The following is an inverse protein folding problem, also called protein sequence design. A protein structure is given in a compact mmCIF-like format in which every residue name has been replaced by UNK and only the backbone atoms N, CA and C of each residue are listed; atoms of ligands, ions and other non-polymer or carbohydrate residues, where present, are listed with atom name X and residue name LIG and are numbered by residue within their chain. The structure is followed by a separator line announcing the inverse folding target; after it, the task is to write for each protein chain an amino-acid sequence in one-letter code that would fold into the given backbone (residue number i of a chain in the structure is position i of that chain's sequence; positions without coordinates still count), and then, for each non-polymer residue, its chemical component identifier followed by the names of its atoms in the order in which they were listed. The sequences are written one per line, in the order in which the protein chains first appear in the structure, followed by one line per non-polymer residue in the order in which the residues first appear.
data_IF_263925954328
#
_entry.id   IF_263925954328
#
_cell.length_a   1.000
_cell.length_b   1.000
_cell.length_c   1.000
_cell.angle_alpha   90.00
_cell.angle_beta   90.00
_cell.angle_gamma   90.00
#
_symmetry.space_group_name_H-M   'P 1'
#
loop_
_entity.id
_entity.type
_entity.pdbx_description
1 polymer ?
#
# COMPACT_ATOMS: atom_id res chain seq x y z
N UNK A 1 43.39 39.56 9.51
CA UNK A 1 42.37 39.20 8.38
C UNK A 1 41.39 38.11 9.06
N UNK A 2 40.73 38.46 10.04
CA UNK A 2 39.51 37.36 10.49
C UNK A 2 38.21 37.78 10.79
N UNK A 3 37.66 38.51 9.52
CA UNK A 3 36.30 39.35 9.88
C UNK A 3 35.66 39.82 8.22
N UNK A 4 35.99 38.64 7.59
CA UNK A 4 34.98 38.75 6.17
C UNK A 4 34.00 37.94 5.89
N UNK A 5 33.00 37.14 7.10
CA UNK A 5 32.32 36.08 7.25
C UNK A 5 30.91 36.45 8.03
N UNK A 6 30.76 37.92 8.28
CA UNK A 6 29.68 38.03 9.33
C UNK A 6 29.02 39.52 8.71
N UNK A 7 28.71 39.64 7.38
CA UNK A 7 27.60 40.65 6.71
C UNK A 7 26.85 40.35 5.64
N UNK A 8 26.07 39.15 5.78
CA UNK A 8 25.19 38.98 5.24
C UNK A 8 24.27 37.23 5.98
N UNK A 9 23.32 37.96 7.72
CA UNK A 9 22.51 37.94 7.96
C UNK A 9 21.95 39.27 8.68
N UNK A 10 21.22 39.71 7.91
CA UNK A 10 19.75 40.56 7.72
C UNK A 10 19.18 41.28 7.19
N UNK A 11 18.20 40.67 6.34
CA UNK A 11 17.74 41.29 5.75
C UNK A 11 15.85 40.49 5.53
N UNK A 12 15.67 40.68 6.66
CA UNK A 12 14.18 40.43 7.44
C UNK A 12 13.44 40.89 6.15
N UNK A 13 12.32 40.31 5.70
CA UNK A 13 10.63 40.48 5.95
C UNK A 13 10.28 42.21 5.63
N UNK A 14 9.94 42.00 4.01
CA UNK A 14 9.06 43.07 4.19
C UNK A 14 7.89 42.16 3.28
N UNK A 15 6.65 41.93 3.58
CA UNK A 15 5.03 41.37 3.04
C UNK A 15 4.47 42.56 2.32
N UNK A 16 3.58 43.14 1.28
CA UNK A 16 3.28 43.85 0.97
C UNK A 16 1.61 43.29 -0.24
N UNK A 17 1.05 43.18 0.05
CA UNK A 17 -0.21 42.25 -0.15
C UNK A 17 -0.57 43.30 -1.65
N UNK A 18 -1.40 42.26 -2.45
CA UNK A 18 -1.65 43.13 -3.73
C UNK A 18 -2.59 43.76 -4.23
N UNK A 19 -2.31 44.68 -5.30
CA UNK A 19 -3.44 45.24 -5.77
C UNK A 19 -3.87 45.12 -7.51
N UNK A 20 -5.32 44.85 -7.68
CA UNK A 20 -5.65 45.06 -8.98
C UNK A 20 -5.74 45.94 -9.63
N UNK A 21 -5.22 46.19 -10.61
CA UNK A 21 -5.93 46.51 -11.88
C UNK A 21 -5.52 46.32 -13.65
N UNK A 22 -6.42 45.61 -14.15
CA UNK A 22 -6.94 45.86 -15.42
C UNK A 22 -5.69 45.75 -16.63
N UNK A 23 -5.32 45.09 -17.40
CA UNK A 23 -5.88 44.98 -18.38
C UNK A 23 -6.54 43.76 -19.40
N UNK A 24 -7.73 44.20 -19.86
CA UNK A 24 -8.51 43.17 -20.87
C UNK A 24 -7.51 42.64 -21.84
N UNK A 25 -7.33 41.85 -22.73
CA UNK A 25 -7.21 41.57 -23.26
C UNK A 25 -7.50 39.89 -24.42
N UNK A 26 -8.86 39.41 -24.22
CA UNK A 26 -9.20 38.18 -24.95
C UNK A 26 -7.80 37.21 -25.52
N UNK A 27 -7.91 36.04 -24.69
CA UNK A 27 -7.52 34.70 -24.61
C UNK A 27 -8.13 33.37 -24.52
N UNK A 28 -9.23 33.36 -25.75
CA UNK A 28 -10.00 31.91 -25.79
C UNK A 28 -9.56 31.39 -25.30
N UNK A 29 -10.61 30.80 -24.22
CA UNK A 29 -11.39 29.16 -24.09
C UNK A 29 -10.93 28.48 -25.29
N UNK A 30 -10.76 26.85 -24.83
CA UNK A 30 -9.97 25.79 -25.55
C UNK A 30 -8.34 25.28 -25.84
N UNK A 31 -8.29 25.42 -24.79
CA UNK A 31 -6.79 23.78 -24.88
C UNK A 31 -6.74 23.25 -23.96
N UNK A 32 -8.03 22.77 -22.97
CA UNK A 32 -8.27 21.49 -22.40
C UNK A 32 -7.30 20.55 -22.73
N UNK A 33 -5.78 20.35 -22.56
CA UNK A 33 -5.18 18.94 -23.20
C UNK A 33 -5.99 17.87 -23.12
N UNK A 34 -6.43 17.45 -24.27
CA UNK A 34 -7.23 16.05 -24.54
C UNK A 34 -5.58 14.77 -23.87
N UNK A 35 -6.12 14.62 -22.55
CA UNK A 35 -5.20 13.40 -22.11
C UNK A 35 -5.80 12.35 -23.10
N UNK A 36 -5.18 12.50 -24.21
CA UNK A 36 -5.44 11.12 -24.63
C UNK A 36 -4.60 9.78 -24.27
N UNK A 37 -5.54 9.18 -23.42
CA UNK A 37 -5.00 7.68 -22.86
C UNK A 37 -5.17 7.03 -24.24
N UNK A 38 -3.77 6.53 -24.44
CA UNK A 38 -3.41 5.31 -25.44
C UNK A 38 -3.71 4.62 -25.03
N UNK A 39 -5.41 4.60 -25.56
CA UNK A 39 -6.12 2.73 -26.07
C UNK A 39 -4.98 2.18 -27.33
N UNK A 40 -4.09 1.04 -26.23
CA UNK A 40 -3.48 0.33 -26.86
C UNK A 40 -4.00 -0.91 -26.24
N UNK A 41 -5.19 -1.83 -26.93
CA UNK A 41 -5.67 -2.86 -26.80
C UNK A 41 -4.65 -3.96 -26.62
N UNK A 42 -4.23 -3.88 -25.57
CA UNK A 42 -3.08 -5.59 -24.93
C UNK A 42 -4.20 -6.10 -23.68
N UNK A 43 -5.47 -5.89 -23.89
CA UNK A 43 -5.60 -6.74 -22.72
C UNK A 43 -5.58 -7.79 -22.89
N UNK A 44 -4.77 -8.67 -22.17
CA UNK A 44 -4.26 -9.90 -21.78
C UNK A 44 -4.95 -10.32 -20.92
N UNK A 45 -6.28 -10.09 -21.29
CA UNK A 45 -7.34 -11.24 -20.03
C UNK A 45 -7.09 -12.43 -19.47
N UNK A 46 -6.23 -12.35 -19.01
CA UNK A 46 -6.19 -13.48 -18.03
C UNK A 46 -7.67 -13.74 -17.24
N UNK A 47 -8.09 -14.48 -17.81
CA UNK A 47 -9.35 -14.90 -17.20
C UNK A 47 -8.54 -16.10 -16.43
N UNK A 48 -8.71 -15.07 -15.17
CA UNK A 48 -8.57 -16.10 -13.70
C UNK A 48 -9.75 -16.10 -13.34
N UNK A 49 -10.39 -17.15 -13.67
CA UNK A 49 -11.90 -17.98 -13.00
C UNK A 49 -11.54 -18.26 -11.88
N UNK A 50 -11.76 -17.41 -10.84
CA UNK A 50 -11.47 -17.98 -9.56
C UNK A 50 -13.07 -18.39 -9.17
N UNK A 51 -12.84 -19.73 -8.29
CA UNK A 51 -13.65 -21.10 -7.54
C UNK A 51 -14.49 -19.72 -7.06
N UNK A 52 -15.85 -19.74 -6.49
CA UNK A 52 -16.73 -19.28 -5.39
C UNK A 52 -16.18 -19.50 -3.89
N UNK A 53 -15.81 -21.23 -4.00
CA UNK A 53 -15.10 -21.02 -2.81
C UNK A 53 -13.76 -20.83 -2.62
N UNK A 54 -12.62 -20.32 -3.73
CA UNK A 54 -11.87 -19.55 -3.04
C UNK A 54 -11.87 -18.48 -2.68
N UNK A 55 -12.84 -17.54 -3.65
CA UNK A 55 -13.38 -15.98 -3.02
C UNK A 55 -13.72 -16.18 -1.73
N UNK A 56 -14.48 -17.35 -1.62
CA UNK A 56 -15.29 -17.32 0.24
C UNK A 56 -14.14 -17.53 0.99
N UNK A 57 -12.98 -18.29 1.01
CA UNK A 57 -11.80 -18.63 1.69
C UNK A 57 -12.20 -19.56 2.23
N UNK A 58 -13.20 -21.13 1.81
CA UNK A 58 -13.40 -22.07 2.04
C UNK A 58 -12.33 -22.70 1.51
N UNK A 59 -11.14 -22.65 1.43
CA UNK A 59 -10.25 -23.58 0.78
C UNK A 59 -8.93 -23.98 1.76
N UNK A 60 -8.11 -25.15 2.05
CA UNK A 60 -7.00 -25.07 3.01
C UNK A 60 -5.68 -24.90 2.18
N UNK A 61 -5.23 -23.39 2.69
CA UNK A 61 -3.47 -23.34 2.09
C UNK A 61 -3.03 -24.23 1.97
N UNK A 62 -2.79 -25.43 2.66
CA UNK A 62 -1.84 -26.37 3.42
C UNK A 62 -1.97 -27.45 2.11
N UNK A 63 -3.61 -27.01 1.09
CA UNK A 63 -3.48 -28.68 -0.12
C UNK A 63 -3.38 -27.28 -1.37
N UNK A 64 -3.25 -25.91 -1.29
CA UNK A 64 -3.11 -25.28 -2.60
C UNK A 64 -1.86 -25.07 -3.22
N UNK A 65 -1.61 -25.44 -4.63
CA UNK A 65 -0.82 -25.25 -4.83
C UNK A 65 -0.07 -24.54 -5.15
N UNK A 66 -1.18 -23.04 -5.33
CA UNK A 66 -0.53 -21.51 -4.88
C UNK A 66 -0.02 -20.91 -3.72
N UNK A 67 -0.41 -21.59 -2.76
CA UNK A 67 0.37 -21.15 -1.31
C UNK A 67 1.72 -22.17 -0.79
N UNK A 68 2.65 -21.08 -0.30
CA UNK A 68 4.09 -21.62 0.06
C UNK A 68 3.85 -21.59 1.27
N UNK A 69 4.73 -22.37 2.14
CA UNK A 69 4.90 -22.20 3.50
C UNK A 69 6.11 -20.78 3.36
N UNK A 70 5.63 -20.27 4.39
CA UNK A 70 6.89 -18.85 4.82
C UNK A 70 8.05 -19.46 5.58
N UNK A 71 9.49 -19.47 5.37
CA UNK A 71 10.59 -19.56 6.42
C UNK A 71 10.28 -18.42 7.14
N UNK A 72 11.01 -19.34 8.97
CA UNK A 72 10.75 -19.14 9.66
C UNK A 72 11.55 -17.17 9.94
N UNK A 73 12.46 -16.90 9.26
CA UNK A 73 13.21 -16.01 8.85
C UNK A 73 12.62 -14.86 8.56
N UNK A 74 11.30 -14.92 8.11
CA UNK A 74 10.73 -13.87 7.40
C UNK A 74 9.57 -13.35 8.39
N UNK A 75 9.46 -14.46 9.23
CA UNK A 75 7.76 -14.49 10.02
C UNK A 75 7.93 -14.49 11.40
N UNK A 76 7.15 -14.20 12.25
CA UNK A 76 6.80 -14.32 13.51
C UNK A 76 7.22 -15.40 14.01
N UNK A 77 6.07 -16.46 13.63
CA UNK A 77 5.80 -17.63 13.91
C UNK A 77 5.61 -18.98 13.00
N UNK A 78 5.98 -19.85 13.08
CA UNK A 78 6.19 -21.06 11.94
C UNK A 78 4.63 -21.09 11.89
N UNK A 79 4.45 -22.28 10.41
CA UNK A 79 3.24 -23.07 10.13
C UNK A 79 2.10 -21.54 9.23
N UNK A 80 3.03 -20.65 8.72
CA UNK A 80 2.17 -19.50 8.04
C UNK A 80 2.29 -19.81 6.61
N UNK A 81 0.85 -19.54 6.01
CA UNK A 81 1.10 -19.63 4.13
C UNK A 81 0.71 -18.75 3.72
N UNK A 82 1.11 -18.17 2.91
CA UNK A 82 0.78 -17.18 1.72
C UNK A 82 0.80 -17.58 0.58
N UNK A 83 0.32 -16.69 -0.62
CA UNK A 83 0.38 -16.95 -2.20
C UNK A 83 1.62 -16.81 -2.89
N UNK A 84 2.22 -17.75 -3.04
CA UNK A 84 3.68 -18.09 -4.20
C UNK A 84 4.27 -16.38 -4.85
N UNK A 85 3.13 -15.74 -5.29
CA UNK A 85 2.88 -14.50 -6.12
C UNK A 85 3.47 -13.44 -4.55
N UNK A 86 2.88 -13.35 -4.06
CA UNK A 86 3.01 -12.43 -2.84
C UNK A 86 4.21 -12.72 -2.37
N UNK A 87 4.24 -13.70 -1.89
CA UNK A 87 5.37 -14.08 -1.16
C UNK A 87 7.22 -13.95 -2.09
N UNK A 88 6.68 -14.11 -3.31
CA UNK A 88 8.06 -13.50 -4.23
C UNK A 88 8.07 -12.03 -4.13
N UNK A 89 6.93 -11.52 -4.27
CA UNK A 89 7.19 -10.12 -4.18
C UNK A 89 7.74 -9.52 -2.97
N UNK A 90 6.92 -10.04 -1.36
CA UNK A 90 7.23 -9.60 -0.49
C UNK A 90 8.86 -9.48 -0.14
N UNK A 91 9.61 -10.72 -0.94
CA UNK A 91 11.12 -11.06 -0.54
C UNK A 91 11.48 -9.86 -1.03
N UNK A 92 11.37 -9.30 -2.27
CA UNK A 92 12.16 -8.66 -2.71
C UNK A 92 12.15 -6.76 -2.53
N UNK A 93 10.63 -6.64 -1.97
CA UNK A 93 10.39 -5.76 -0.71
C UNK A 93 11.20 -5.64 0.81
N UNK A 94 11.01 -6.91 1.12
CA UNK A 94 12.49 -6.87 2.34
C UNK A 94 13.76 -7.28 1.99
N UNK A 95 14.27 -7.91 0.89
CA UNK A 95 15.19 -6.94 0.60
C UNK A 95 15.58 -5.83 0.42
N UNK A 96 14.90 -4.49 -0.39
CA UNK A 96 14.77 -3.50 -0.05
C UNK A 96 14.91 -2.83 1.08
N UNK A 97 14.13 -3.11 1.48
CA UNK A 97 13.75 -2.23 3.07
C UNK A 97 15.26 -2.80 3.78
N UNK A 98 15.88 -3.83 4.19
CA UNK A 98 16.70 -4.30 4.53
C UNK A 98 17.96 -3.10 4.30
N UNK A 99 18.39 -3.01 2.78
CA UNK A 99 19.34 -2.05 2.70
C UNK A 99 19.11 -0.24 3.09
N UNK A 100 17.77 -0.33 2.96
CA UNK A 100 17.67 1.01 4.37
C UNK A 100 17.75 0.72 5.47
N UNK A 101 18.19 -0.40 6.53
CA UNK A 101 18.44 -1.00 7.89
C UNK A 101 17.04 -1.06 8.48
N UNK A 102 15.47 -1.22 7.92
CA UNK A 102 14.17 -1.55 7.83
C UNK A 102 14.02 -2.88 7.62
N UNK A 103 13.88 -4.02 9.07
CA UNK A 103 13.55 -5.21 9.41
C UNK A 103 12.42 -5.40 9.05
N UNK A 104 11.30 -5.96 7.52
CA UNK A 104 10.26 -6.23 8.21
C UNK A 104 9.68 -7.55 8.03
N UNK A 105 9.09 -8.04 9.33
CA UNK A 105 8.23 -9.13 9.76
C UNK A 105 7.05 -9.48 9.73
N UNK A 106 6.47 -10.56 9.21
CA UNK A 106 5.33 -11.27 8.72
C UNK A 106 4.84 -11.39 9.74
N UNK A 107 3.64 -10.91 10.39
CA UNK A 107 2.88 -11.22 11.33
C UNK A 107 2.11 -12.27 11.13
N UNK A 108 1.00 -11.81 10.56
CA UNK A 108 -0.20 -12.90 9.65
C UNK A 108 -0.08 -12.77 8.27
N UNK A 109 -0.44 -13.84 7.82
CA UNK A 109 -0.47 -14.16 6.52
C UNK A 109 -2.08 -14.66 5.87
N UNK A 110 -2.10 -15.39 5.08
CA UNK A 110 -3.47 -15.92 4.46
C UNK A 110 -4.32 -16.37 5.95
N UNK A 111 -5.33 -16.62 6.12
CA UNK A 111 -6.62 -16.73 7.16
C UNK A 111 -7.53 -16.61 6.33
N UNK A 112 -7.97 -18.07 6.20
CA UNK A 112 -9.37 -18.91 5.71
C UNK A 112 -10.52 -18.35 6.73
N UNK A 113 -11.44 -18.86 5.33
CA UNK A 113 -13.20 -18.70 6.13
C UNK A 113 -13.68 -18.97 7.98
N UNK A 114 -12.56 -20.44 8.25
CA UNK A 114 -12.76 -20.86 9.53
C UNK A 114 -11.77 -20.31 10.80
N UNK A 115 -10.88 -19.72 9.86
CA UNK A 115 -10.29 -18.36 10.88
C UNK A 115 -10.68 -17.20 10.98
N UNK A 116 -11.68 -16.59 9.93
CA UNK A 116 -12.40 -15.66 10.06
C UNK A 116 -13.61 -15.44 10.90
N UNK A 117 -14.42 -17.08 10.75
CA UNK A 117 -15.53 -17.23 11.74
C UNK A 117 -15.17 -16.98 12.78
N UNK A 118 -13.90 -17.87 13.14
CA UNK A 118 -13.92 -18.20 15.17
C UNK A 118 -13.01 -16.75 15.32
N UNK A 119 -13.04 -15.51 14.74
CA UNK A 119 -12.60 -14.72 14.97
C UNK A 119 -13.75 -13.82 15.74
N UNK A 120 -14.81 -13.64 14.85
CA UNK A 120 -16.24 -13.23 15.11
C UNK A 120 -16.89 -13.68 16.00
N UNK A 121 -16.71 -15.07 16.40
CA UNK A 121 -17.34 -15.43 17.33
C UNK A 121 -16.86 -15.17 19.08
N UNK A 122 -15.83 -15.01 18.56
CA UNK A 122 -14.77 -14.30 19.84
C UNK A 122 -15.65 -12.46 20.16
N UNK A 123 -15.60 -12.32 19.45
CA UNK A 123 -15.99 -10.54 19.54
C UNK A 123 -17.66 -10.75 20.11
N UNK A 124 -18.19 -11.21 19.38
CA UNK A 124 -19.38 -11.65 20.47
C UNK A 124 -19.75 -12.12 21.37
N UNK A 125 -19.23 -13.24 22.09
CA UNK A 125 -18.92 -12.78 23.29
C UNK A 125 -18.17 -12.28 23.95
N UNK A 126 -17.56 -11.31 23.80
CA UNK A 126 -16.49 -10.43 24.02
C UNK A 126 -17.29 -9.47 24.67
N UNK A 127 -18.04 -8.98 23.55
CA UNK A 127 -19.33 -8.31 23.66
C UNK A 127 -20.56 -8.39 24.74
N UNK A 128 -21.04 -9.61 24.90
CA UNK A 128 -21.86 -10.06 25.76
C UNK A 128 -21.47 -10.32 27.14
N UNK A 129 -19.89 -10.73 27.35
CA UNK A 129 -19.40 -10.36 28.35
C UNK A 129 -18.99 -8.49 29.11
N UNK A 130 -19.15 -7.85 28.15
CA UNK A 130 -18.93 -6.28 28.23
C UNK A 130 -20.55 -5.75 28.78
N UNK A 131 -21.34 -6.49 28.58
CA UNK A 131 -23.04 -6.00 28.91
C UNK A 131 -23.57 -6.55 30.48
N UNK A 132 -22.61 -7.00 31.11
CA UNK A 132 -23.37 -8.04 32.67
C UNK A 132 -22.37 -7.04 33.65
#
# INVERSE_FOLDING_TARGET
MRYLIWMFLLSFCTCTAPDESAKAALIQENAVLKMVMPTSLAQDTLTLTFDLNYLMGKFDPTQHSDFVLIAPEYADREGMYLRSDTYAAFKQMHSDALKEGIKLVIRSATRNFEAQKTHLGKQMDRSNKNRK
#
